data_IF_652632968512
#
_entry.id   IF_652632968512
#
_cell.length_a   1.000
_cell.length_b   1.000
_cell.length_c   1.000
_cell.angle_alpha   90.00
_cell.angle_beta   90.00
_cell.angle_gamma   90.00
#
_symmetry.space_group_name_H-M   'P 1'
#
loop_
_entity.id
_entity.type
_entity.pdbx_description
1 polymer ?
#
# COMPACT_ATOMS: atom_id res chain seq x y z
N UNK A 1 -30.75 9.62 -1.96
CA UNK A 1 -29.22 10.31 -2.10
C UNK A 1 -29.01 11.16 -1.03
N UNK A 2 -28.74 11.30 0.10
CA UNK A 2 -28.21 12.31 0.90
C UNK A 2 -28.25 13.89 0.19
N UNK A 3 -27.72 14.97 1.45
CA UNK A 3 -27.29 15.93 1.01
C UNK A 3 -25.93 16.11 0.16
N UNK A 4 -26.22 17.57 -1.04
CA UNK A 4 -25.20 17.46 -2.22
C UNK A 4 -23.97 17.54 -1.80
N UNK A 5 -22.64 17.03 -1.80
CA UNK A 5 -21.54 17.21 -1.14
C UNK A 5 -21.06 18.93 -1.65
N UNK A 6 -20.43 19.57 -0.71
CA UNK A 6 -19.50 21.02 -0.69
C UNK A 6 -18.20 21.00 -0.67
N UNK A 7 -17.78 21.84 -0.65
CA UNK A 7 -15.90 22.12 -0.81
C UNK A 7 -15.64 21.80 1.01
N UNK A 8 -16.14 21.94 1.77
CA UNK A 8 -15.91 21.59 3.33
C UNK A 8 -16.56 20.12 3.57
N UNK A 9 -16.93 19.23 2.40
CA UNK A 9 -16.36 17.83 2.33
C UNK A 9 -15.48 17.08 2.00
N UNK A 10 -14.35 18.31 1.39
CA UNK A 10 -12.57 17.68 0.87
C UNK A 10 -12.15 17.33 2.30
N UNK A 11 -11.43 16.31 2.04
CA UNK A 11 -10.51 15.96 3.22
C UNK A 11 -9.23 15.98 2.63
N UNK A 12 -8.86 15.95 1.41
CA UNK A 12 -7.26 16.09 0.85
C UNK A 12 -7.14 16.01 -0.69
N UNK A 13 -6.26 16.83 -1.26
CA UNK A 13 -6.40 16.88 -3.12
C UNK A 13 -5.18 16.25 -3.13
N UNK A 14 -5.35 15.94 -4.35
CA UNK A 14 -3.67 15.23 -5.14
C UNK A 14 -3.99 15.45 -6.31
N UNK A 15 -3.12 15.85 -6.30
CA UNK A 15 -2.13 16.33 -8.10
C UNK A 15 -1.06 15.36 -8.67
N UNK A 16 -0.91 14.88 -10.14
CA UNK A 16 0.18 14.41 -10.53
C UNK A 16 0.07 14.65 -11.84
N UNK A 17 1.48 14.29 -12.42
CA UNK A 17 1.90 14.15 -13.96
C UNK A 17 1.96 12.73 -14.16
N UNK A 18 1.14 12.71 -15.65
CA UNK A 18 1.60 10.93 -16.19
C UNK A 18 2.31 11.56 -17.30
N UNK A 19 3.44 10.37 -17.22
CA UNK A 19 4.23 10.50 -18.70
C UNK A 19 3.44 9.64 -19.50
N UNK A 20 2.85 9.89 -20.71
CA UNK A 20 2.45 9.31 -21.51
C UNK A 20 3.06 8.24 -22.74
N UNK A 21 2.98 7.56 -23.04
CA UNK A 21 4.00 6.80 -24.39
C UNK A 21 3.35 7.65 -25.62
N UNK A 22 4.47 7.88 -26.38
CA UNK A 22 3.71 8.79 -27.65
C UNK A 22 4.76 8.06 -28.81
N UNK A 23 4.00 7.96 -29.84
CA UNK A 23 4.63 7.49 -31.19
C UNK A 23 4.75 8.56 -31.67
N UNK A 24 5.73 9.01 -32.72
CA UNK A 24 5.86 9.75 -33.11
C UNK A 24 5.85 11.26 -32.47
N UNK A 25 5.60 12.16 -33.58
CA UNK A 25 5.25 14.14 -33.29
C UNK A 25 4.34 13.99 -32.90
N UNK A 26 3.82 14.78 -31.86
CA UNK A 26 2.46 15.30 -31.34
C UNK A 26 2.07 16.70 -31.71
N UNK A 27 1.73 16.94 -32.87
CA UNK A 27 1.14 18.11 -33.27
C UNK A 27 -0.50 18.33 -32.81
N UNK A 28 -0.37 19.02 -32.14
CA UNK A 28 -1.86 19.61 -31.30
C UNK A 28 -2.91 18.93 -30.77
N UNK A 29 -2.49 17.39 -30.87
CA UNK A 29 -3.40 16.83 -30.74
C UNK A 29 -4.22 16.29 -29.42
N UNK A 30 -5.66 15.81 -29.35
CA UNK A 30 -5.76 15.48 -28.52
C UNK A 30 -5.46 14.24 -26.94
N UNK A 31 -4.42 15.16 -26.45
CA UNK A 31 -3.68 13.88 -25.62
C UNK A 31 -4.97 13.16 -24.67
N UNK A 32 -6.00 13.88 -24.01
CA UNK A 32 -7.35 12.99 -23.79
C UNK A 32 -7.24 11.52 -24.29
N UNK A 33 -6.87 12.04 -25.88
CA UNK A 33 -7.20 10.37 -26.61
C UNK A 33 -5.56 9.14 -26.40
N UNK A 34 -4.57 9.65 -26.00
CA UNK A 34 -3.44 9.31 -25.99
C UNK A 34 -3.49 7.59 -25.19
N UNK A 35 -2.98 7.03 -25.38
CA UNK A 35 -2.93 5.65 -24.91
C UNK A 35 -2.04 5.54 -23.33
N UNK A 36 -2.74 4.95 -22.72
CA UNK A 36 -2.00 4.99 -21.55
C UNK A 36 -1.86 3.65 -21.08
N UNK A 37 -1.57 2.61 -22.06
CA UNK A 37 -0.61 1.65 -21.92
C UNK A 37 0.97 1.68 -22.47
N UNK A 38 1.90 0.80 -21.59
CA UNK A 38 3.07 0.65 -21.97
C UNK A 38 3.64 1.05 -23.38
N UNK A 39 4.39 1.32 -23.59
CA UNK A 39 5.71 1.05 -24.87
C UNK A 39 6.83 0.30 -24.50
N UNK A 40 6.99 -1.01 -25.43
CA UNK A 40 8.52 -1.51 -24.97
C UNK A 40 8.93 -1.68 -25.89
N UNK A 41 10.38 -0.57 -25.79
CA UNK A 41 11.52 -0.47 -27.63
C UNK A 41 12.57 -1.41 -26.88
N UNK A 42 12.65 -2.50 -28.17
CA UNK A 42 13.79 -3.29 -27.71
C UNK A 42 15.37 -3.17 -29.13
N UNK A 43 15.90 -2.38 -28.80
CA UNK A 43 17.25 -2.64 -29.72
C UNK A 43 18.16 -3.10 -29.70
N UNK A 44 18.30 -4.29 -30.32
CA UNK A 44 19.40 -5.58 -30.34
C UNK A 44 20.51 -5.05 -30.89
N UNK A 45 20.78 -4.22 -31.46
CA UNK A 45 21.95 -3.81 -31.85
C UNK A 45 22.97 -3.53 -30.78
N UNK A 46 22.21 -2.84 -29.74
CA UNK A 46 22.94 -2.27 -28.71
C UNK A 46 22.27 -2.59 -27.69
N UNK A 47 22.17 -4.02 -27.34
CA UNK A 47 21.52 -4.73 -26.58
C UNK A 47 20.73 -4.02 -25.19
N UNK A 48 19.74 -3.42 -25.49
CA UNK A 48 19.14 -2.66 -24.68
C UNK A 48 17.83 -2.11 -24.76
N UNK A 49 16.92 -2.33 -23.91
CA UNK A 49 15.54 -2.01 -23.73
C UNK A 49 15.17 -1.09 -22.89
N UNK A 50 13.96 -0.49 -23.74
CA UNK A 50 13.53 0.84 -22.93
C UNK A 50 12.29 0.65 -22.71
N UNK A 51 11.45 1.20 -21.67
CA UNK A 51 10.20 0.97 -21.53
C UNK A 51 9.34 2.16 -20.84
N UNK A 52 8.13 2.88 -21.66
CA UNK A 52 7.92 4.16 -22.21
C UNK A 52 6.49 4.01 -20.97
N UNK A 53 6.40 4.91 -20.49
CA UNK A 53 4.75 5.47 -20.15
C UNK A 53 3.77 3.94 -18.75
N UNK A 54 3.19 3.34 -18.97
CA UNK A 54 1.93 2.42 -18.30
C UNK A 54 1.83 2.95 -16.90
N UNK A 55 0.68 2.22 -16.37
CA UNK A 55 0.35 2.62 -14.70
C UNK A 55 1.28 1.83 -13.77
N UNK A 56 1.23 1.89 -12.61
CA UNK A 56 2.13 0.98 -11.61
C UNK A 56 1.49 -0.27 -11.27
N UNK A 57 0.11 0.10 -11.39
CA UNK A 57 -0.40 -0.79 -11.14
C UNK A 57 -0.46 -2.28 -12.20
N UNK A 58 0.34 -2.19 -13.70
CA UNK A 58 0.42 -2.44 -14.87
C UNK A 58 1.85 -3.67 -14.38
N UNK A 59 2.23 -3.18 -13.53
CA UNK A 59 3.79 -3.50 -12.91
C UNK A 59 3.72 -5.19 -13.53
N UNK A 60 2.72 -5.88 -13.38
CA UNK A 60 3.42 -7.38 -13.74
C UNK A 60 2.91 -7.73 -14.94
N UNK A 61 2.38 -7.16 -15.82
CA UNK A 61 1.91 -7.26 -17.30
C UNK A 61 3.29 -6.55 -18.06
N UNK A 62 3.34 -5.29 -17.25
CA UNK A 62 5.15 -4.98 -18.08
C UNK A 62 6.15 -5.62 -17.77
N UNK A 63 6.46 -6.23 -16.23
CA UNK A 63 7.34 -7.74 -16.41
C UNK A 63 7.36 -8.50 -16.94
N UNK A 64 6.46 -9.39 -17.41
CA UNK A 64 6.28 -10.85 -18.41
C UNK A 64 6.14 -10.18 -19.62
N UNK A 65 6.03 -9.09 -20.27
CA UNK A 65 5.92 -8.43 -21.48
C UNK A 65 7.82 -8.14 -21.37
N UNK A 66 8.57 -7.90 -20.74
CA UNK A 66 9.56 -7.48 -20.70
C UNK A 66 10.23 -9.16 -20.85
N UNK A 67 9.58 -9.64 -20.09
CA UNK A 67 10.51 -10.86 -20.02
C UNK A 67 10.65 -12.10 -21.35
N UNK A 68 9.26 -11.94 -21.84
CA UNK A 68 9.14 -12.25 -22.93
C UNK A 68 9.88 -11.87 -24.21
N UNK A 69 10.56 -10.19 -24.33
CA UNK A 69 10.91 -9.72 -25.19
C UNK A 69 12.62 -10.08 -25.06
N UNK A 70 13.00 -10.18 -23.83
CA UNK A 70 14.45 -10.51 -23.34
C UNK A 70 14.60 -12.15 -23.83
N UNK A 71 13.77 -12.70 -23.57
CA UNK A 71 13.95 -14.34 -23.93
C UNK A 71 14.17 -14.40 -25.31
N UNK A 72 13.24 -13.49 -26.49
CA UNK A 72 13.47 -13.80 -27.95
C UNK A 72 14.49 -12.72 -27.89
N UNK A 73 15.81 -12.25 -27.20
CA UNK A 73 16.58 -11.38 -27.59
C UNK A 73 17.95 -13.12 -27.69
N UNK A 74 16.98 -13.94 -27.02
CA UNK A 74 18.33 -15.46 -26.41
C UNK A 74 18.68 -15.51 -24.85
N UNK A 75 18.37 -14.34 -24.09
CA UNK A 75 18.28 -14.36 -22.80
C UNK A 75 17.51 -15.66 -22.08
N UNK A 76 18.48 -16.65 -21.67
CA UNK A 76 17.55 -17.69 -20.77
C UNK A 76 16.98 -17.21 -19.20
N UNK A 77 15.75 -16.93 -19.05
CA UNK A 77 15.35 -17.18 -17.75
C UNK A 77 14.96 -18.14 -17.11
N UNK A 78 15.54 -18.62 -16.33
CA UNK A 78 15.64 -19.62 -15.82
C UNK A 78 14.75 -20.10 -14.35
N UNK A 79 13.72 -18.71 -14.45
CA UNK A 79 12.81 -18.48 -13.35
C UNK A 79 11.53 -18.09 -13.65
N UNK A 80 11.59 -17.46 -14.84
CA UNK A 80 10.15 -17.01 -15.70
C UNK A 80 8.81 -17.42 -15.07
N UNK A 81 8.51 -18.73 -15.25
CA UNK A 81 7.06 -19.10 -14.48
C UNK A 81 6.99 -19.10 -12.99
N UNK A 82 8.20 -18.34 -12.08
CA UNK A 82 8.14 -19.12 -10.60
C UNK A 82 7.28 -17.81 -10.28
N UNK A 83 6.36 -17.87 -8.99
CA UNK A 83 5.88 -17.00 -8.56
C UNK A 83 6.62 -16.21 -7.57
N UNK A 84 7.02 -15.60 -6.87
CA UNK A 84 8.13 -14.88 -6.51
C UNK A 84 7.99 -13.28 -5.32
N UNK A 85 6.69 -13.34 -5.74
CA UNK A 85 5.84 -11.58 -5.46
C UNK A 85 5.39 -11.92 -3.73
N UNK A 86 6.11 -13.05 -2.69
CA UNK A 86 5.61 -13.26 -1.39
C UNK A 86 4.28 -13.76 -1.50
N UNK A 87 3.19 -14.10 -2.45
CA UNK A 87 1.97 -14.94 -2.14
C UNK A 87 3.13 -16.03 -1.63
N UNK A 88 2.52 -16.00 -0.15
CA UNK A 88 2.60 -17.80 0.49
C UNK A 88 1.31 -18.97 -0.01
N UNK A 89 1.72 -19.83 -0.04
CA UNK A 89 0.72 -21.04 -0.11
C UNK A 89 -0.23 -21.02 0.16
N UNK A 90 -1.23 -21.45 -0.31
CA UNK A 90 -2.80 -21.50 0.54
C UNK A 90 -2.53 -21.98 1.43
N UNK A 91 -2.49 -23.09 2.02
CA UNK A 91 -2.54 -23.52 3.38
C UNK A 91 -1.39 -22.61 4.48
N UNK A 92 -1.03 -21.71 4.27
CA UNK A 92 -0.34 -20.45 5.18
C UNK A 92 -2.02 -19.77 5.12
N UNK A 93 -2.38 -19.35 4.14
CA UNK A 93 -3.18 -18.54 4.57
C UNK A 93 -4.55 -19.12 4.94
N UNK A 94 -4.99 -20.35 5.11
CA UNK A 94 -5.85 -21.24 5.18
C UNK A 94 -5.86 -21.22 6.94
N UNK A 95 -4.35 -21.51 6.96
CA UNK A 95 -4.52 -21.58 8.45
C UNK A 95 -4.18 -20.54 9.80
N UNK A 96 -3.49 -19.23 8.93
CA UNK A 96 -3.72 -17.61 9.46
C UNK A 96 -5.28 -16.95 9.50
N UNK A 97 -6.14 -17.71 8.75
CA UNK A 97 -7.43 -17.25 9.22
C UNK A 97 -8.57 -18.15 10.26
N UNK A 98 -7.75 -19.69 10.46
CA UNK A 98 -7.97 -20.78 10.98
C UNK A 98 -7.85 -20.26 12.47
N UNK A 99 -6.50 -19.98 12.86
CA UNK A 99 -6.39 -19.02 14.03
C UNK A 99 -6.68 -17.26 14.13
N UNK A 100 -6.68 -16.83 13.10
CA UNK A 100 -7.62 -15.49 13.67
C UNK A 100 -9.25 -15.72 14.00
N UNK A 101 -10.36 -16.75 13.39
CA UNK A 101 -11.23 -17.25 13.91
C UNK A 101 -11.34 -17.54 15.45
N UNK A 102 -9.87 -18.58 15.88
CA UNK A 102 -10.28 -19.06 16.93
C UNK A 102 -10.03 -17.97 18.29
N UNK A 103 -9.05 -16.90 17.64
CA UNK A 103 -9.22 -15.45 18.56
C UNK A 103 -10.05 -14.88 18.39
N UNK A 104 -11.24 -15.18 17.96
CA UNK A 104 -12.13 -14.22 17.38
C UNK A 104 -11.76 -12.77 16.81
N UNK A 105 -10.75 -12.69 16.10
CA UNK A 105 -9.78 -11.41 15.90
C UNK A 105 -11.30 -10.53 15.31
N UNK A 106 -11.95 -11.35 14.22
CA UNK A 106 -12.76 -9.81 13.71
C UNK A 106 -13.82 -9.13 14.97
N UNK A 107 -14.17 -9.60 15.86
CA UNK A 107 -14.96 -9.14 16.72
C UNK A 107 -13.84 -8.03 17.60
N UNK A 108 -12.99 -7.33 17.68
CA UNK A 108 -11.94 -6.46 17.62
C UNK A 108 -12.20 -5.60 16.33
N UNK A 109 -12.83 -6.08 15.19
CA UNK A 109 -12.93 -5.07 14.18
C UNK A 109 -13.76 -3.58 14.64
N UNK A 110 -13.24 -2.60 14.32
CA UNK A 110 -14.05 -1.45 14.39
C UNK A 110 -15.20 -1.51 13.78
N UNK A 111 -16.37 -1.11 14.54
CA UNK A 111 -17.76 -0.79 14.03
C UNK A 111 -17.91 0.16 12.44
N UNK A 112 -16.67 1.13 12.03
CA UNK A 112 -16.71 1.74 10.53
C UNK A 112 -15.56 1.13 10.37
N UNK A 113 -15.00 -0.21 10.26
CA UNK A 113 -13.73 -0.61 9.47
C UNK A 113 -14.42 -1.07 7.98
N UNK A 114 -13.96 -0.53 7.09
CA UNK A 114 -14.51 -1.10 5.81
C UNK A 114 -14.64 -2.64 5.30
N UNK A 115 -13.76 -3.28 5.99
CA UNK A 115 -13.13 -4.81 5.89
C UNK A 115 -12.93 -5.55 7.81
N UNK A 116 -13.54 -6.60 7.91
CA UNK A 116 -13.31 -7.73 8.72
C UNK A 116 -11.55 -7.22 9.18
N UNK A 117 -10.98 -7.24 10.37
CA UNK A 117 -9.60 -6.80 10.50
C UNK A 117 -8.92 -8.17 10.30
N UNK A 118 -9.05 -9.25 10.55
CA UNK A 118 -8.45 -10.14 9.74
C UNK A 118 -8.06 -10.49 8.28
N UNK A 119 -9.11 -10.12 7.77
CA UNK A 119 -8.77 -10.20 5.51
C UNK A 119 -7.94 -8.74 5.43
N UNK A 120 -8.30 -7.55 6.57
CA UNK A 120 -7.43 -6.27 6.29
C UNK A 120 -6.05 -6.48 6.41
N UNK A 121 -5.63 -7.13 7.61
CA UNK A 121 -4.41 -7.96 7.78
C UNK A 121 -3.78 -8.54 6.57
N UNK A 122 -4.60 -9.73 6.55
CA UNK A 122 -3.96 -10.27 5.92
C UNK A 122 -3.38 -9.92 4.20
N UNK A 123 -4.25 -9.21 3.90
CA UNK A 123 -4.28 -8.45 2.25
C UNK A 123 -3.37 -7.58 2.09
N UNK A 124 -2.79 -6.28 3.38
CA UNK A 124 -1.94 -5.76 3.52
C UNK A 124 -0.54 -6.21 3.61
N UNK A 125 -0.42 -7.54 4.70
CA UNK A 125 0.59 -7.92 4.92
C UNK A 125 1.41 -9.58 4.62
N UNK A 126 0.04 -10.18 3.85
CA UNK A 126 0.28 -11.28 3.49
C UNK A 126 1.02 -12.76 4.12
N UNK A 127 2.12 -12.78 4.31
CA UNK A 127 2.84 -13.97 5.19
C UNK A 127 2.93 -13.17 6.62
N UNK A 128 3.17 -11.71 6.12
CA UNK A 128 4.10 -10.75 7.57
C UNK A 128 2.59 -10.77 8.80
N UNK A 129 1.34 -11.48 8.15
CA UNK A 129 0.45 -10.69 9.39
C UNK A 129 0.45 -11.86 10.24
N UNK A 130 0.97 -12.87 10.23
CA UNK A 130 1.30 -14.12 11.14
C UNK A 130 1.68 -13.67 12.30
N UNK A 131 3.05 -12.66 12.15
CA UNK A 131 3.53 -12.02 13.25
C UNK A 131 2.48 -11.00 13.70
N UNK A 132 1.94 -10.20 12.67
CA UNK A 132 1.03 -9.52 13.56
C UNK A 132 -0.14 -10.29 14.39
N UNK A 133 -0.66 -11.32 13.95
CA UNK A 133 -1.71 -11.67 14.45
C UNK A 133 -1.36 -12.76 16.45
N UNK A 134 0.31 -13.01 16.22
CA UNK A 134 0.93 -13.36 17.52
C UNK A 134 0.91 -12.35 18.69
N UNK A 135 1.27 -10.95 17.55
CA UNK A 135 1.40 -9.69 19.07
C UNK A 135 0.16 -9.32 19.75
N UNK A 136 -1.03 -9.69 18.86
CA UNK A 136 -2.53 -9.24 19.12
C UNK A 136 -2.82 -10.60 19.73
N UNK A 137 -2.16 -11.76 19.95
CA UNK A 137 -2.48 -12.97 20.99
C UNK A 137 -1.48 -13.20 22.08
N UNK A 138 -0.34 -12.26 22.22
CA UNK A 138 -0.17 -11.70 23.83
C UNK A 138 -0.52 -10.91 24.22
N UNK A 139 -0.98 -9.51 23.52
CA UNK A 139 -1.97 -9.10 24.25
C UNK A 139 -2.31 -7.83 23.18
N UNK A 140 -3.96 -8.29 23.42
CA UNK A 140 -4.94 -7.73 22.80
C UNK A 140 -5.30 -6.54 22.54
N UNK A 141 -4.19 -5.51 23.38
CA UNK A 141 -4.38 -4.42 23.06
C UNK A 141 -3.95 -3.76 21.64
N UNK A 142 -3.20 -4.66 21.26
CA UNK A 142 -2.50 -4.46 20.05
C UNK A 142 -3.54 -4.41 18.66
N UNK A 143 -4.35 -4.45 18.92
CA UNK A 143 -5.25 -4.55 18.32
C UNK A 143 -6.41 -3.31 18.21
N UNK A 144 -5.85 -2.64 19.36
CA UNK A 144 -6.25 -1.09 19.32
C UNK A 144 -5.97 0.34 18.13
N UNK A 145 -6.70 0.69 17.97
CA UNK A 145 -6.69 1.54 16.99
C UNK A 145 -5.88 3.05 18.00
N UNK A 146 -5.18 3.70 17.54
CA UNK A 146 -4.38 4.89 18.18
C UNK A 146 -5.43 5.95 17.97
N UNK A 147 -5.29 6.45 16.52
CA UNK A 147 -5.41 7.67 15.25
C UNK A 147 -6.78 7.04 15.41
N UNK A 148 -7.58 8.10 15.92
CA UNK A 148 -9.26 8.19 15.67
C UNK A 148 -9.78 8.05 14.02
N UNK A 149 -10.77 7.07 13.91
CA UNK A 149 -11.18 6.86 12.56
C UNK A 149 -10.30 6.36 11.40
N UNK A 150 -8.82 5.82 11.97
CA UNK A 150 -8.63 5.44 11.31
C UNK A 150 -8.32 3.49 11.23
N UNK A 151 -8.46 3.30 9.83
CA UNK A 151 -8.57 1.54 10.25
C UNK A 151 -7.04 0.66 10.42
N UNK A 152 -6.27 1.65 11.09
CA UNK A 152 -4.39 1.04 11.71
C UNK A 152 -4.42 1.04 13.05
N UNK A 153 -4.29 -0.29 13.64
CA UNK A 153 -4.05 -0.82 14.80
C UNK A 153 -2.86 -1.01 15.45
N UNK A 154 -2.29 -0.56 16.49
CA UNK A 154 -1.30 -0.73 17.09
C UNK A 154 -0.34 -1.41 16.36
N UNK A 155 0.06 -3.00 16.80
CA UNK A 155 0.54 -3.61 15.96
C UNK A 155 0.99 -3.26 14.33
N UNK A 156 0.20 -2.91 13.84
CA UNK A 156 0.69 -2.35 12.38
C UNK A 156 1.59 -1.44 12.41
N UNK A 157 1.57 -0.25 13.42
CA UNK A 157 2.59 1.19 13.75
C UNK A 157 3.31 0.23 14.23
N UNK A 158 4.09 -0.28 15.13
CA UNK A 158 5.16 -1.48 15.21
C UNK A 158 5.66 -2.02 14.05
N UNK A 159 4.77 -2.56 13.06
CA UNK A 159 5.48 -3.20 12.10
C UNK A 159 5.96 -2.31 11.12
N UNK A 160 5.62 -0.88 11.09
CA UNK A 160 5.70 0.25 9.79
C UNK A 160 7.07 0.61 10.73
N UNK A 161 7.06 1.05 11.91
CA UNK A 161 8.26 1.09 12.68
C UNK A 161 9.73 0.36 12.54
N UNK A 162 9.49 -0.89 12.50
CA UNK A 162 10.33 -1.75 12.52
C UNK A 162 10.90 -1.86 10.92
N UNK A 163 10.17 -2.14 9.92
CA UNK A 163 10.10 -2.97 8.42
C UNK A 163 9.86 -1.87 7.46
N UNK A 164 9.39 -0.29 7.86
CA UNK A 164 9.29 0.41 6.11
C UNK A 164 9.83 1.59 6.48
N UNK A 165 10.83 2.41 5.98
CA UNK A 165 11.48 3.81 6.45
C UNK A 165 10.54 4.63 6.42
N UNK A 166 10.09 4.62 7.79
CA UNK A 166 9.28 6.11 8.42
C UNK A 166 10.25 7.13 9.13
N UNK A 167 10.31 8.39 8.82
CA UNK A 167 11.56 9.10 9.16
C UNK A 167 10.42 10.35 9.98
N UNK A 168 9.31 10.44 9.28
CA UNK A 168 8.06 11.82 10.09
C UNK A 168 6.90 11.28 9.86
N UNK A 169 6.04 11.67 10.30
CA UNK A 169 4.45 11.61 10.73
C UNK A 169 4.22 11.38 9.49
N UNK A 170 4.16 12.41 8.43
CA UNK A 170 3.32 12.18 7.33
C UNK A 170 4.01 11.36 6.69
N UNK A 171 5.49 10.64 6.58
CA UNK A 171 5.55 9.67 5.76
C UNK A 171 4.41 8.43 6.07
N UNK A 172 4.65 7.91 7.64
CA UNK A 172 3.08 6.83 7.97
C UNK A 172 1.67 7.21 7.47
N UNK A 173 1.11 8.56 7.63
CA UNK A 173 -0.13 9.09 7.54
C UNK A 173 -0.59 9.49 6.09
N UNK A 174 0.50 9.72 5.21
CA UNK A 174 0.00 9.71 3.67
C UNK A 174 1.14 8.80 3.07
N UNK A 175 2.20 8.42 3.08
CA UNK A 175 2.77 7.35 2.52
C UNK A 175 2.48 6.24 2.60
N UNK A 176 2.76 5.53 3.71
CA UNK A 176 2.18 4.25 4.28
C UNK A 176 0.63 3.85 4.45
N UNK A 177 0.26 4.68 5.02
CA UNK A 177 -1.46 4.77 5.40
C UNK A 177 -2.19 4.95 4.92
N UNK A 178 -2.32 6.20 4.38
CA UNK A 178 -3.35 6.83 3.73
C UNK A 178 -4.40 7.96 4.66
N UNK A 179 -4.19 7.61 5.77
CA UNK A 179 -4.72 8.52 6.70
C UNK A 179 -5.13 9.56 6.58
N UNK A 180 -4.09 10.50 6.33
CA UNK A 180 -4.94 11.88 5.52
C UNK A 180 -5.53 12.34 4.70
N UNK A 181 -5.30 11.13 4.37
CA UNK A 181 -6.47 11.23 2.87
C UNK A 181 -7.88 10.70 2.92
N UNK A 182 -8.19 9.97 4.07
CA UNK A 182 -9.60 10.04 4.66
C UNK A 182 -10.08 10.10 5.68
N UNK A 183 -9.02 10.85 6.60
CA UNK A 183 -9.42 11.56 8.12
C UNK A 183 -9.22 12.87 7.75
N UNK A 184 -10.11 13.78 8.71
CA UNK A 184 -9.80 15.10 8.62
C UNK A 184 -8.42 15.45 9.57
N UNK A 185 -7.87 16.26 9.10
CA UNK A 185 -6.75 16.64 9.94
C UNK A 185 -6.73 17.43 11.14
N UNK A 186 -8.36 17.68 11.88
CA UNK A 186 -8.42 18.09 13.37
C UNK A 186 -8.45 16.99 14.40
N UNK A 187 -9.24 15.70 13.26
CA UNK A 187 -9.49 14.10 13.64
C UNK A 187 -8.34 13.91 13.88
N UNK A 188 -7.05 13.68 13.31
CA UNK A 188 -6.20 13.05 13.57
C UNK A 188 -5.18 13.74 14.74
N UNK A 189 -5.24 15.08 14.75
CA UNK A 189 -4.78 16.12 15.66
C UNK A 189 -5.04 16.04 17.27
N UNK A 190 -6.14 15.82 17.59
CA UNK A 190 -7.44 15.99 18.39
C UNK A 190 -7.12 14.15 18.88
N UNK A 191 -6.67 13.15 18.21
CA UNK A 191 -6.51 11.74 18.56
C UNK A 191 -6.20 11.29 19.92
N UNK A 192 -6.69 11.27 21.01
CA UNK A 192 -5.54 10.97 22.24
C UNK A 192 -4.65 10.01 22.16
N UNK A 193 -4.33 8.84 20.95
CA UNK A 193 -3.80 8.07 20.63
C UNK A 193 -2.22 8.34 20.15
N UNK A 194 -2.81 9.74 19.78
CA UNK A 194 -1.54 10.37 18.65
C UNK A 194 -0.04 10.13 19.20
N UNK A 195 0.24 10.96 20.30
CA UNK A 195 1.33 10.50 20.66
C UNK A 195 1.92 9.40 20.95
N UNK A 196 1.26 7.98 21.24
CA UNK A 196 1.64 7.04 21.61
C UNK A 196 2.00 6.37 20.62
N UNK A 197 1.18 6.91 19.25
CA UNK A 197 1.63 6.48 17.80
C UNK A 197 2.96 7.59 17.43
N UNK A 198 3.07 8.52 17.77
CA UNK A 198 4.66 8.57 17.68
C UNK A 198 5.74 8.24 18.25
N UNK A 199 5.26 7.79 19.87
CA UNK A 199 5.99 6.87 20.29
C UNK A 199 6.78 6.00 19.77
N UNK A 200 5.40 5.35 19.56
CA UNK A 200 5.87 3.94 18.84
C UNK A 200 6.69 4.31 17.02
N UNK A 201 6.36 5.30 16.57
CA UNK A 201 6.85 5.32 15.22
C UNK A 201 8.22 5.54 15.51
N UNK A 202 8.44 6.27 16.36
CA UNK A 202 9.95 7.21 16.42
C UNK A 202 10.77 7.22 18.01
N UNK A 203 10.43 6.15 18.54
CA UNK A 203 10.97 6.59 20.37
C UNK A 203 11.16 7.73 20.72
N UNK A 204 12.01 8.04 20.97
CA UNK A 204 12.61 8.87 22.17
C UNK A 204 12.43 10.70 21.30
N UNK A 205 12.04 10.28 20.23
CA UNK A 205 12.12 11.61 19.20
C UNK A 205 10.51 11.56 18.62
N UNK A 206 9.55 11.36 19.20
CA UNK A 206 8.06 11.56 18.76
C UNK A 206 7.69 13.01 19.29
N UNK A 207 7.98 13.42 20.69
CA UNK A 207 7.72 14.89 20.72
C UNK A 207 8.45 15.70 19.44
N UNK A 208 9.45 15.88 18.77
CA UNK A 208 9.69 16.44 17.65
C UNK A 208 9.54 16.27 16.21
N UNK A 209 8.97 15.22 16.26
CA UNK A 209 8.11 14.45 15.06
C UNK A 209 6.88 14.74 15.24
N UNK A 210 5.87 15.08 15.93
CA UNK A 210 4.56 15.14 16.55
C UNK A 210 4.27 17.01 15.68
N UNK A 211 5.35 17.68 16.00
CA UNK A 211 5.42 19.25 15.32
C UNK A 211 5.20 19.17 14.17
#
# INVERSE_FOLDING_TARGET
LGEPLTEADIIAERCGVRPLAVQGEVGGADWLALSRKHAIDVNKADAYLSVFGGKLTDCLNVGEEVATALEKCGVRLPYAQQRWYGEPPDAVRDEFFHQAALMQLDAMTDERASEPLSQRLWRRYGLNAIELLDQIRQDPRQAEILIKHSEYVRCELHYVAEKEMVTKLEDFLRRRSKISQVVRRETIENSPGLLEACQILFGGQAEQKLR
#
